data_IF_497086980405
#
_entry.id   IF_497086980405
#
_cell.length_a   1.000
_cell.length_b   1.000
_cell.length_c   1.000
_cell.angle_alpha   90.00
_cell.angle_beta   90.00
_cell.angle_gamma   90.00
#
_symmetry.space_group_name_H-M   'P 1'
#
loop_
_entity.id
_entity.type
_entity.pdbx_description
1 polymer ?
#
# COMPACT_ATOMS: atom_id res chain seq x y z
N UNK A 1 11.15 8.20 -14.59
CA UNK A 1 10.25 6.85 -14.98
C UNK A 1 9.62 6.76 -13.32
N UNK A 2 8.47 6.07 -13.89
CA UNK A 2 7.61 5.43 -12.94
C UNK A 2 7.23 4.20 -12.59
N UNK A 3 7.53 3.07 -11.87
CA UNK A 3 7.56 2.20 -11.68
C UNK A 3 6.18 1.60 -10.79
N UNK A 4 5.41 1.16 -11.33
CA UNK A 4 3.67 0.64 -10.59
C UNK A 4 4.30 -0.87 -10.31
N UNK A 5 3.99 -1.64 -8.91
CA UNK A 5 3.86 -3.18 -8.86
C UNK A 5 2.70 -3.81 -7.44
N UNK A 6 2.85 -4.17 -7.90
CA UNK A 6 1.49 -5.11 -6.77
C UNK A 6 2.57 -6.11 -6.23
N UNK A 7 2.26 -6.13 -4.71
CA UNK A 7 3.25 -6.89 -4.08
C UNK A 7 2.36 -7.80 -3.00
N UNK A 8 2.80 -8.85 -2.48
CA UNK A 8 2.41 -9.36 -1.63
C UNK A 8 3.55 -9.50 -0.22
N UNK A 9 3.29 -8.78 0.70
CA UNK A 9 4.29 -8.65 1.93
C UNK A 9 3.71 -9.39 3.35
N UNK A 10 5.07 -10.45 3.39
CA UNK A 10 5.01 -10.96 4.82
C UNK A 10 6.40 -11.30 5.75
N UNK A 11 5.92 -11.61 6.71
CA UNK A 11 7.52 -11.72 7.89
C UNK A 11 7.35 -9.98 8.42
N UNK A 12 6.59 -9.61 8.27
CA UNK A 12 6.77 -8.17 9.57
C UNK A 12 6.48 -7.94 10.26
N UNK A 13 7.60 -7.84 11.89
CA UNK A 13 6.97 -7.58 12.69
C UNK A 13 6.34 -6.22 13.55
N UNK A 14 4.65 -6.89 13.81
CA UNK A 14 4.72 -5.40 14.39
C UNK A 14 5.23 -5.28 16.16
N UNK A 15 4.62 -4.23 16.73
CA UNK A 15 5.30 -3.88 17.93
C UNK A 15 4.72 -4.91 19.11
N UNK A 16 3.98 -5.59 19.18
CA UNK A 16 3.23 -6.59 19.78
C UNK A 16 3.75 -8.25 19.43
N UNK A 17 3.81 -8.27 18.26
CA UNK A 17 3.88 -10.03 17.79
C UNK A 17 4.09 -9.77 15.83
N UNK A 18 3.59 -10.92 15.49
CA UNK A 18 3.96 -11.03 14.12
C UNK A 18 2.72 -10.56 13.37
N UNK A 19 2.79 -9.47 12.90
CA UNK A 19 2.22 -8.89 11.66
C UNK A 19 1.55 -9.81 10.96
N UNK A 20 0.10 -9.26 9.82
CA UNK A 20 -0.19 -10.76 8.80
C UNK A 20 -0.43 -10.37 7.66
N UNK A 21 0.10 -11.22 6.44
CA UNK A 21 0.05 -11.00 5.18
C UNK A 21 -0.79 -9.76 5.08
N UNK A 22 0.00 -8.81 4.03
CA UNK A 22 -0.54 -7.74 2.96
C UNK A 22 -0.28 -7.56 2.22
N UNK A 23 -1.52 -7.25 0.68
CA UNK A 23 -1.41 -6.61 -0.44
C UNK A 23 -0.80 -5.25 -0.59
N UNK A 24 -0.16 -4.73 -1.82
CA UNK A 24 0.02 -3.14 -1.62
C UNK A 24 0.05 -3.21 -3.14
N UNK A 25 0.05 -1.91 -3.75
CA UNK A 25 0.53 -1.36 -4.71
C UNK A 25 1.69 -0.58 -4.17
N UNK A 26 2.77 -0.39 -4.73
CA UNK A 26 4.19 0.52 -4.76
C UNK A 26 3.89 1.44 -5.99
N UNK A 27 4.05 2.70 -5.88
CA UNK A 27 4.78 3.60 -7.05
C UNK A 27 6.05 3.82 -6.79
N UNK A 28 7.00 3.64 -7.52
CA UNK A 28 8.29 4.17 -6.96
C UNK A 28 8.73 5.32 -8.70
N UNK A 29 9.24 6.40 -8.09
CA UNK A 29 9.89 7.45 -9.20
C UNK A 29 11.08 6.93 -9.33
N UNK A 30 11.70 6.83 -10.28
CA UNK A 30 13.04 6.34 -10.55
C UNK A 30 13.67 7.53 -11.42
N UNK A 31 15.14 7.65 -11.20
CA UNK A 31 15.81 8.46 -11.83
C UNK A 31 17.37 7.93 -12.51
N UNK A 32 17.42 8.22 -13.96
CA UNK A 32 18.61 7.39 -13.82
C UNK A 32 19.84 8.45 -13.57
N UNK A 33 21.41 8.05 -13.16
CA UNK A 33 22.61 8.83 -13.22
C UNK A 33 23.39 7.90 -13.50
N UNK A 34 24.57 8.18 -13.70
CA UNK A 34 26.28 7.73 -13.89
C UNK A 34 26.26 6.33 -13.46
N UNK A 35 25.53 6.31 -11.95
CA UNK A 35 26.01 4.71 -11.28
C UNK A 35 24.59 3.85 -11.06
N UNK A 36 23.71 4.48 -12.23
CA UNK A 36 22.93 3.65 -12.57
C UNK A 36 21.08 4.33 -12.24
N UNK A 37 20.47 3.54 -11.44
CA UNK A 37 18.83 3.77 -11.27
C UNK A 37 18.77 4.28 -10.19
N UNK A 38 18.03 4.94 -9.44
CA UNK A 38 17.92 5.82 -8.27
C UNK A 38 16.27 5.98 -8.10
N UNK A 39 15.91 5.12 -6.96
CA UNK A 39 14.54 5.64 -6.64
C UNK A 39 14.83 6.87 -5.73
N UNK A 40 13.71 8.27 -5.67
CA UNK A 40 14.20 9.38 -5.43
C UNK A 40 12.82 9.48 -5.05
N UNK A 41 11.40 8.60 -4.84
CA UNK A 41 10.21 8.63 -3.96
C UNK A 41 9.50 7.54 -4.37
N UNK A 42 8.54 7.23 -2.96
CA UNK A 42 8.01 5.68 -3.10
C UNK A 42 6.47 5.87 -2.40
N UNK A 43 5.87 5.64 -3.29
CA UNK A 43 4.30 5.54 -2.26
C UNK A 43 3.98 4.02 -2.31
N UNK A 44 3.39 4.21 -0.92
CA UNK A 44 3.05 2.64 -0.85
C UNK A 44 1.12 2.72 -0.63
N UNK A 45 0.32 1.83 -0.85
CA UNK A 45 -1.00 1.57 -1.10
C UNK A 45 -1.31 -0.05 -0.80
N UNK A 46 -1.72 0.04 0.93
CA UNK A 46 -2.65 -1.04 0.94
C UNK A 46 -3.67 -1.28 0.49
N UNK A 47 -3.67 -2.57 0.00
CA UNK A 47 -5.03 -3.34 -0.55
C UNK A 47 -5.89 -3.51 0.55
N UNK A 48 -7.27 -3.60 0.66
CA UNK A 48 -8.04 -4.52 1.40
C UNK A 48 -9.14 -5.27 0.75
N UNK A 49 -8.72 -6.42 1.10
CA UNK A 49 -9.68 -7.21 -0.33
C UNK A 49 -11.60 -6.84 0.31
N UNK A 50 -12.29 -6.76 -1.07
CA UNK A 50 -13.44 -5.88 -1.07
C UNK A 50 -13.77 -4.50 -0.14
N UNK A 51 -12.94 -4.05 -0.50
CA UNK A 51 -12.95 -2.50 -0.34
C UNK A 51 -12.57 -1.95 -1.33
N UNK A 52 -13.41 -0.81 -1.66
CA UNK A 52 -12.91 0.09 -3.00
C UNK A 52 -12.44 1.39 -2.36
N UNK A 53 -13.39 1.53 -1.35
CA UNK A 53 -12.81 2.49 -1.14
C UNK A 53 -12.54 2.54 0.55
N UNK A 54 -11.78 3.77 1.44
CA UNK A 54 -12.21 3.48 2.89
C UNK A 54 -13.27 4.69 3.32
N UNK A 55 -14.42 4.43 4.07
CA UNK A 55 -14.77 5.55 4.72
C UNK A 55 -14.71 5.79 5.68
N UNK A 56 -14.51 7.41 6.12
CA UNK A 56 -14.15 8.15 7.90
C UNK A 56 -15.71 8.14 8.83
N UNK A 57 -15.30 7.03 9.56
CA UNK A 57 -16.64 6.96 10.75
C UNK A 57 -16.63 8.44 11.33
N UNK A 58 -17.51 8.78 11.87
CA UNK A 58 -17.81 9.78 12.92
C UNK A 58 -16.88 10.09 13.77
N UNK A 59 -16.00 8.70 14.17
CA UNK A 59 -15.14 8.46 15.68
C UNK A 59 -14.49 8.80 14.44
N UNK A 60 -13.88 8.98 13.58
CA UNK A 60 -12.77 9.35 12.60
C UNK A 60 -11.78 8.36 12.02
N UNK A 61 -12.08 6.87 12.33
CA UNK A 61 -11.43 5.68 11.93
C UNK A 61 -11.76 5.52 10.35
N UNK A 62 -10.92 4.91 9.70
CA UNK A 62 -11.39 4.51 8.56
C UNK A 62 -11.58 3.26 8.33
N UNK A 63 -12.32 2.92 7.72
CA UNK A 63 -13.19 1.61 7.59
C UNK A 63 -13.61 1.14 6.23
N UNK A 64 -12.89 0.10 5.99
CA UNK A 64 -13.26 -0.38 4.45
C UNK A 64 -14.66 -0.17 3.84
N UNK A 65 -15.37 -0.29 2.64
CA UNK A 65 -16.43 -0.36 2.22
C UNK A 65 -16.01 -0.38 0.24
N UNK A 66 -17.70 -1.10 0.26
CA UNK A 66 -18.06 -1.49 -0.74
C UNK A 66 -19.52 -0.99 -1.87
N UNK A 67 -18.96 -0.48 -2.83
CA UNK A 67 -20.30 0.42 -3.38
C UNK A 67 -21.04 -0.55 -3.91
N UNK A 68 -20.88 -1.83 -4.18
CA UNK A 68 -21.47 -2.53 -4.72
C UNK A 68 -22.25 -3.43 -4.00
N UNK A 69 -22.12 -3.41 -2.48
CA UNK A 69 -23.02 -3.84 -1.44
C UNK A 69 -24.25 -2.95 -0.47
N UNK A 70 -24.08 -2.02 -1.69
CA UNK A 70 -25.55 -1.04 -0.92
C UNK A 70 -26.75 -1.17 -1.73
#
# INVERSE_FOLDING_TARGET
MTVHVRMRLSGRSDLDGKAGTRRTVFSFVVRKSEAGWLCVSARNTDIVSGAETYIRTESGELVPADHRKK
#
